data_IF_059220362830
#
_entry.id   IF_059220362830
#
_cell.length_a   1.000
_cell.length_b   1.000
_cell.length_c   1.000
_cell.angle_alpha   90.00
_cell.angle_beta   90.00
_cell.angle_gamma   90.00
#
_symmetry.space_group_name_H-M   'P 1'
#
loop_
_entity.id
_entity.type
_entity.pdbx_description
1 polymer ?
#
# COMPACT_ATOMS: atom_id res chain seq x y z
N UNK A 1 11.13 -19.63 4.59
CA UNK A 1 10.60 -19.73 6.09
C UNK A 1 11.98 -18.36 7.19
N UNK A 2 12.72 -17.98 6.43
CA UNK A 2 13.89 -17.56 6.98
C UNK A 2 13.61 -16.30 7.75
N UNK A 3 12.94 -15.40 6.85
CA UNK A 3 12.72 -14.18 7.62
C UNK A 3 11.73 -13.78 8.76
N UNK A 4 10.38 -14.33 9.18
CA UNK A 4 9.87 -14.90 10.00
C UNK A 4 10.15 -15.17 11.24
N UNK A 5 10.56 -17.04 10.98
CA UNK A 5 10.95 -17.58 11.54
C UNK A 5 12.60 -16.83 12.73
N UNK A 6 13.84 -16.51 11.85
CA UNK A 6 14.85 -15.20 12.10
C UNK A 6 14.16 -14.61 12.81
N UNK A 7 13.01 -13.90 12.49
CA UNK A 7 12.96 -12.69 13.08
C UNK A 7 12.35 -12.78 14.67
N UNK A 8 11.35 -14.29 14.79
CA UNK A 8 10.99 -14.61 15.44
C UNK A 8 11.60 -15.11 17.20
N UNK A 9 12.81 -16.12 16.49
CA UNK A 9 14.13 -16.28 17.11
C UNK A 9 14.71 -15.26 17.83
N UNK A 10 15.37 -14.18 16.76
CA UNK A 10 15.42 -13.00 17.65
C UNK A 10 14.64 -12.22 18.80
N UNK A 11 13.68 -12.06 18.18
CA UNK A 11 12.70 -10.98 19.38
C UNK A 11 12.51 -12.07 20.54
N UNK A 12 12.31 -13.69 20.96
CA UNK A 12 12.30 -14.11 21.86
C UNK A 12 13.68 -13.78 22.43
N UNK A 13 14.88 -14.58 21.99
CA UNK A 13 16.03 -14.10 22.40
C UNK A 13 16.21 -12.81 23.09
N UNK A 14 16.05 -11.90 22.27
CA UNK A 14 16.64 -10.38 22.62
C UNK A 14 15.28 -9.93 23.82
N UNK A 15 14.49 -10.31 23.70
CA UNK A 15 13.59 -9.81 24.88
C UNK A 15 13.61 -9.96 26.58
N UNK A 16 14.77 -11.00 26.54
CA UNK A 16 14.70 -11.30 28.20
C UNK A 16 16.69 -10.80 28.87
N UNK A 17 16.79 -9.85 27.76
CA UNK A 17 18.01 -9.12 28.66
C UNK A 17 17.52 -8.06 29.49
N UNK A 18 18.39 -7.42 30.14
CA UNK A 18 18.31 -6.27 31.13
C UNK A 18 17.75 -5.10 30.22
N UNK A 19 18.51 -4.94 29.23
CA UNK A 19 18.27 -4.05 28.45
C UNK A 19 17.21 -3.64 27.85
N UNK A 20 16.48 -5.18 27.72
CA UNK A 20 14.84 -4.93 27.23
C UNK A 20 14.01 -4.22 28.14
N UNK A 21 14.23 -4.48 29.19
CA UNK A 21 13.51 -4.14 30.76
C UNK A 21 12.38 -3.21 30.38
N UNK A 22 12.66 -1.91 29.93
CA UNK A 22 12.44 -0.44 29.84
C UNK A 22 11.53 -1.02 28.42
N UNK A 23 11.55 -1.54 27.46
CA UNK A 23 11.03 -1.76 25.94
C UNK A 23 9.94 -3.10 26.09
N UNK A 24 9.93 -3.83 27.33
CA UNK A 24 8.50 -5.09 27.10
C UNK A 24 7.89 -4.93 26.44
N UNK A 25 7.20 -3.70 26.79
CA UNK A 25 5.66 -3.79 26.10
C UNK A 25 5.87 -4.05 24.26
N UNK A 26 7.09 -3.20 23.60
CA UNK A 26 7.57 -3.11 22.38
C UNK A 26 8.06 -4.54 22.22
N UNK A 27 8.33 -5.76 22.79
CA UNK A 27 8.92 -7.05 22.82
C UNK A 27 7.38 -7.73 22.41
N UNK A 28 6.51 -7.41 23.67
CA UNK A 28 5.56 -8.55 23.78
C UNK A 28 4.92 -8.27 22.39
N UNK A 29 4.59 -7.29 22.26
CA UNK A 29 3.90 -6.52 20.74
C UNK A 29 4.27 -7.42 20.00
N UNK A 30 5.57 -7.25 19.59
CA UNK A 30 6.39 -7.71 18.18
C UNK A 30 6.63 -9.04 18.38
N UNK A 31 6.67 -9.66 19.31
CA UNK A 31 6.45 -11.14 19.61
C UNK A 31 5.32 -12.20 19.20
N UNK A 32 4.28 -11.46 19.47
CA UNK A 32 2.62 -11.29 19.52
C UNK A 32 2.27 -10.89 17.98
N UNK A 33 2.62 -10.21 17.25
CA UNK A 33 2.38 -10.07 16.20
C UNK A 33 3.25 -10.87 15.18
N UNK A 34 4.65 -10.53 15.33
CA UNK A 34 5.31 -11.66 14.13
C UNK A 34 4.91 -12.86 14.20
N UNK A 35 4.84 -13.72 15.67
CA UNK A 35 4.44 -15.14 15.59
C UNK A 35 3.16 -15.91 14.89
N UNK A 36 1.93 -14.62 15.28
CA UNK A 36 0.57 -14.54 14.75
C UNK A 36 0.74 -15.13 12.82
N UNK A 37 1.58 -13.76 12.01
CA UNK A 37 2.31 -13.87 10.87
C UNK A 37 3.17 -15.57 10.48
N UNK A 38 3.55 -15.84 11.32
CA UNK A 38 4.65 -16.95 11.51
C UNK A 38 3.72 -18.54 11.49
N UNK A 39 2.74 -18.45 12.57
CA UNK A 39 1.58 -19.33 12.54
C UNK A 39 0.67 -19.47 10.92
N UNK A 40 0.33 -18.31 10.45
CA UNK A 40 -0.73 -18.15 9.33
C UNK A 40 0.36 -18.51 8.12
N UNK A 41 1.69 -18.52 8.15
CA UNK A 41 2.80 -18.56 7.04
C UNK A 41 2.90 -20.10 7.18
N UNK A 42 3.13 -20.80 7.68
CA UNK A 42 3.31 -22.08 8.58
C UNK A 42 1.99 -22.78 8.55
N UNK A 43 0.78 -22.08 7.88
CA UNK A 43 -0.18 -23.47 7.61
C UNK A 43 -0.80 -23.67 9.05
N UNK A 44 -0.36 -23.18 10.14
CA UNK A 44 -0.70 -23.73 11.75
C UNK A 44 -2.10 -23.24 12.08
N UNK A 45 -2.68 -21.65 11.53
CA UNK A 45 -3.91 -20.93 12.02
C UNK A 45 -4.62 -21.10 11.03
N UNK A 46 -5.55 -20.67 11.07
CA UNK A 46 -6.85 -20.37 9.90
C UNK A 46 -6.39 -19.26 9.32
N UNK A 47 -6.56 -18.99 7.54
CA UNK A 47 -6.28 -18.12 7.25
C UNK A 47 -7.56 -17.32 6.78
N UNK A 48 -8.83 -17.80 6.87
CA UNK A 48 -9.96 -17.34 6.89
C UNK A 48 -10.07 -15.96 7.23
N UNK A 49 -9.76 -15.76 8.14
CA UNK A 49 -9.87 -14.06 9.00
C UNK A 49 -9.43 -13.41 8.33
N UNK A 50 -7.82 -13.81 8.30
CA UNK A 50 -6.85 -12.74 7.18
C UNK A 50 -7.54 -12.75 6.42
N UNK A 51 -7.45 -13.63 5.16
CA UNK A 51 -8.44 -12.92 3.80
C UNK A 51 -9.94 -12.69 4.06
N UNK A 52 -10.62 -12.77 5.01
CA UNK A 52 -11.83 -11.79 5.51
C UNK A 52 -11.21 -10.15 5.40
N UNK A 53 -10.84 -9.81 6.40
CA UNK A 53 -9.61 -8.74 6.61
C UNK A 53 -8.97 -8.16 5.05
N UNK A 54 -8.25 -9.12 4.83
CA UNK A 54 -7.86 -8.46 3.26
C UNK A 54 -8.82 -8.08 2.23
N UNK A 55 -9.77 -9.10 2.22
CA UNK A 55 -10.95 -8.44 1.08
C UNK A 55 -11.12 -7.21 2.02
N UNK A 56 -11.97 -7.23 2.74
CA UNK A 56 -12.25 -5.96 3.59
C UNK A 56 -11.76 -4.59 3.43
N UNK A 57 -10.15 -4.79 3.38
CA UNK A 57 -9.38 -3.68 3.23
C UNK A 57 -8.69 -3.15 1.74
N UNK A 58 -9.14 -4.08 0.72
CA UNK A 58 -9.22 -4.41 -0.51
C UNK A 58 -10.61 -3.51 -0.82
N UNK A 59 -11.33 -3.66 -0.66
CA UNK A 59 -12.62 -2.94 -0.62
C UNK A 59 -12.98 -1.53 -0.34
N UNK A 60 -12.43 -1.09 1.02
CA UNK A 60 -12.55 0.01 1.41
C UNK A 60 -11.65 1.44 0.62
N UNK A 61 -10.16 0.59 0.42
CA UNK A 61 -9.27 1.08 -1.02
C UNK A 61 -9.89 1.21 -2.42
N UNK A 62 -11.08 0.34 -2.99
CA UNK A 62 -11.85 0.55 -3.69
C UNK A 62 -13.11 1.67 -3.42
N UNK A 63 -13.75 1.53 -2.44
CA UNK A 63 -14.61 2.98 -2.54
C UNK A 63 -13.99 4.21 -2.14
N UNK A 64 -12.83 4.31 -1.38
CA UNK A 64 -12.10 5.36 -1.43
C UNK A 64 -11.59 6.48 -2.42
N UNK A 65 -10.71 5.00 -2.96
CA UNK A 65 -10.81 5.38 -4.76
C UNK A 65 -12.15 5.89 -5.37
N UNK A 66 -13.18 5.26 -5.46
CA UNK A 66 -13.96 5.31 -6.59
C UNK A 66 -15.26 6.97 -6.02
N UNK A 67 -15.13 7.31 -4.48
CA UNK A 67 -15.93 7.87 -4.22
C UNK A 67 -15.40 9.14 -3.87
N UNK A 68 -14.91 9.56 -2.13
CA UNK A 68 -14.52 10.12 -1.34
C UNK A 68 -13.29 11.02 -2.16
N UNK A 69 -12.08 10.44 -2.79
CA UNK A 69 -11.25 10.66 -3.63
C UNK A 69 -11.35 12.11 -5.07
N UNK A 70 -12.65 11.77 -5.24
CA UNK A 70 -13.32 12.45 -6.47
C UNK A 70 -13.76 14.10 -5.96
N UNK A 71 -13.46 13.85 -4.79
CA UNK A 71 -13.92 15.19 -4.29
C UNK A 71 -12.80 16.19 -4.00
N UNK A 72 -11.79 15.47 -3.49
CA UNK A 72 -10.41 16.29 -3.53
C UNK A 72 -9.45 16.60 -4.86
N UNK A 73 -9.69 15.67 -5.82
CA UNK A 73 -8.91 16.00 -7.16
C UNK A 73 -9.67 16.96 -7.70
N UNK A 74 -9.02 17.98 -8.31
CA UNK A 74 -9.34 19.03 -9.51
C UNK A 74 -10.01 18.57 -10.63
N UNK A 75 -10.52 19.42 -11.49
CA UNK A 75 -10.87 18.53 -13.21
C UNK A 75 -9.93 18.59 -13.59
N UNK A 76 -8.30 19.00 -13.28
CA UNK A 76 -7.55 18.59 -14.03
C UNK A 76 -5.99 19.40 -12.93
N UNK A 77 -4.99 18.76 -13.47
CA UNK A 77 -3.82 18.99 -12.71
C UNK A 77 -3.66 18.31 -11.10
N UNK A 78 -2.93 19.40 -10.47
CA UNK A 78 -2.61 18.62 -9.24
C UNK A 78 -3.40 19.56 -8.23
N UNK A 79 -3.69 18.84 -6.72
CA UNK A 79 -4.26 19.32 -5.51
C UNK A 79 -4.34 20.56 -5.26
N UNK A 80 -2.45 20.91 -5.77
CA UNK A 80 -1.63 21.84 -5.11
C UNK A 80 -1.86 22.85 -6.11
N UNK A 81 -2.92 22.93 -7.28
CA UNK A 81 -2.49 23.98 -8.12
C UNK A 81 -2.12 23.25 -9.12
N UNK A 82 -1.00 24.59 -9.68
CA UNK A 82 0.05 24.62 -11.17
C UNK A 82 1.37 23.74 -10.73
N UNK A 83 1.61 23.70 -8.82
CA UNK A 83 2.89 23.31 -9.03
C UNK A 83 2.64 22.04 -7.75
N UNK A 84 2.33 20.87 -7.45
CA UNK A 84 1.72 19.98 -6.90
C UNK A 84 2.40 20.11 -5.69
N UNK A 85 1.54 20.26 -4.84
CA UNK A 85 1.93 20.12 -3.17
C UNK A 85 1.87 18.63 -2.69
N UNK A 86 1.92 18.78 -1.11
CA UNK A 86 1.90 17.32 -0.16
C UNK A 86 1.32 16.70 -0.52
N UNK A 87 0.07 16.89 -0.55
CA UNK A 87 -0.64 16.18 -1.00
C UNK A 87 -0.46 14.98 -2.19
N UNK A 88 -0.25 15.49 -3.10
CA UNK A 88 0.20 15.29 -4.61
C UNK A 88 1.13 14.16 -4.42
N UNK A 89 2.27 14.08 -3.84
CA UNK A 89 3.35 13.46 -3.13
C UNK A 89 2.83 12.53 -2.46
N UNK A 90 1.96 12.28 -1.59
CA UNK A 90 1.19 11.24 -0.55
C UNK A 90 0.09 10.68 -1.51
N UNK A 91 -0.65 11.28 -2.35
CA UNK A 91 -1.57 10.54 -3.39
C UNK A 91 -0.57 10.17 -4.79
N UNK A 92 0.12 10.89 -5.54
CA UNK A 92 0.97 9.86 -6.34
C UNK A 92 1.54 8.65 -6.09
N UNK A 93 2.53 8.64 -4.88
CA UNK A 93 3.03 7.33 -4.58
C UNK A 93 1.67 6.41 -4.05
N UNK A 94 0.99 6.80 -3.24
CA UNK A 94 -0.47 5.97 -3.23
C UNK A 94 -0.87 5.20 -4.37
N UNK A 95 -0.94 6.46 -5.53
CA UNK A 95 -1.55 5.38 -6.75
C UNK A 95 -1.05 4.67 -7.24
N UNK A 96 0.03 4.79 -6.94
CA UNK A 96 1.32 4.14 -7.75
C UNK A 96 1.24 2.74 -7.31
N UNK A 97 1.18 2.42 -6.29
CA UNK A 97 1.84 1.47 -5.20
C UNK A 97 0.15 0.41 -5.48
N UNK A 98 -0.95 0.97 -5.58
CA UNK A 98 -2.01 0.38 -5.85
C UNK A 98 -1.96 -0.19 -6.70
N UNK A 99 -1.61 0.88 -8.11
CA UNK A 99 -1.39 0.18 -9.72
C UNK A 99 -0.89 -1.15 -9.60
N UNK A 100 0.53 -0.97 -9.13
CA UNK A 100 1.59 -2.19 -9.22
C UNK A 100 0.58 -3.75 -8.11
N UNK A 101 -0.32 -2.98 -6.61
CA UNK A 101 -0.83 -4.22 -6.36
C UNK A 101 -2.16 -4.79 -7.28
N UNK A 102 -2.68 -4.29 -8.54
CA UNK A 102 -3.66 -4.84 -9.21
C UNK A 102 -3.56 -5.29 -10.27
N UNK A 103 -2.02 -5.04 -10.56
CA UNK A 103 -1.17 -5.67 -11.54
C UNK A 103 -0.76 -4.77 -12.80
N UNK A 104 -0.40 -3.42 -12.44
CA UNK A 104 -0.11 -2.35 -13.55
C UNK A 104 1.55 -3.01 -13.63
N UNK A 105 2.03 -2.77 -14.69
CA UNK A 105 3.42 -2.74 -15.11
C UNK A 105 4.43 -1.44 -15.28
N UNK A 106 3.62 -0.55 -16.05
CA UNK A 106 4.45 0.56 -16.31
C UNK A 106 2.67 1.71 -15.89
N UNK A 107 2.96 2.80 -16.80
CA UNK A 107 2.23 3.56 -15.96
C UNK A 107 0.78 3.61 -17.14
N UNK A 108 0.94 2.64 -18.36
CA UNK A 108 0.22 3.11 -19.25
C UNK A 108 -0.60 1.75 -19.20
N UNK A 109 -0.13 0.80 -18.24
CA UNK A 109 -1.36 -0.37 -17.95
C UNK A 109 -1.65 0.01 -16.92
N UNK A 110 -1.68 1.18 -15.81
CA UNK A 110 -1.97 1.51 -14.86
C UNK A 110 -3.96 1.15 -15.08
N UNK A 111 -4.21 2.55 -15.64
CA UNK A 111 -6.17 2.42 -15.88
C UNK A 111 -6.59 1.06 -16.36
N UNK A 112 -5.76 0.34 -16.94
CA UNK A 112 -6.51 -0.75 -17.03
C UNK A 112 -6.44 -1.74 -15.75
N UNK A 113 -5.41 -1.89 -15.36
CA UNK A 113 -5.26 -3.05 -14.35
C UNK A 113 -5.80 -2.14 -13.03
N UNK A 114 -6.55 -1.02 -12.83
CA UNK A 114 -7.47 -0.37 -11.80
C UNK A 114 -8.90 -1.03 -12.09
N UNK A 115 -9.43 -0.70 -13.36
CA UNK A 115 -10.69 -1.30 -14.38
C UNK A 115 -11.17 -2.56 -13.87
N UNK A 116 -9.96 -4.07 -13.84
CA UNK A 116 -10.04 -4.92 -13.75
C UNK A 116 -9.68 -4.84 -12.48
N UNK A 117 -9.23 -4.34 -11.66
CA UNK A 117 -8.71 -5.30 -10.22
C UNK A 117 -10.39 -4.70 -9.05
N UNK A 118 -10.82 -3.04 -9.69
CA UNK A 118 -11.89 -2.88 -8.85
C UNK A 118 -12.93 -3.03 -9.58
N UNK A 119 -13.35 -3.88 -10.73
CA UNK A 119 -14.49 -4.09 -11.62
C UNK A 119 -15.21 -3.20 -12.14
N UNK A 120 -14.79 -2.04 -12.23
CA UNK A 120 -15.51 -0.76 -12.50
C UNK A 120 -14.94 0.24 -13.41
N UNK A 121 -14.99 1.12 -14.12
CA UNK A 121 -14.55 2.04 -15.17
C UNK A 121 -13.74 2.98 -13.87
N UNK A 122 -12.60 3.31 -14.56
CA UNK A 122 -12.06 4.63 -13.25
C UNK A 122 -12.60 5.81 -13.82
N UNK A 123 -12.49 6.99 -12.68
CA UNK A 123 -13.56 8.36 -12.82
C UNK A 123 -12.72 8.68 -13.85
N UNK A 124 -12.90 10.12 -14.63
CA UNK A 124 -12.68 10.62 -15.55
C UNK A 124 -11.63 11.68 -15.28
N UNK A 125 -11.62 11.69 -13.62
CA UNK A 125 -10.70 12.79 -12.88
C UNK A 125 -9.28 11.92 -12.44
N UNK A 126 -9.47 10.89 -12.07
CA UNK A 126 -8.46 9.96 -11.33
C UNK A 126 -7.74 9.96 -12.91
N UNK A 127 -8.16 9.49 -14.02
CA UNK A 127 -7.31 9.28 -15.21
C UNK A 127 -6.70 10.91 -15.93
N UNK A 128 -7.41 11.67 -15.23
CA UNK A 128 -6.75 13.21 -15.69
C UNK A 128 -5.36 13.17 -14.42
N UNK A 129 -5.85 13.22 -13.14
CA UNK A 129 -4.76 13.26 -12.32
C UNK A 129 -3.34 12.19 -12.51
N UNK A 130 -3.33 11.20 -13.22
CA UNK A 130 -2.90 9.87 -13.05
C UNK A 130 -2.01 10.45 -14.09
N UNK A 131 -2.28 10.50 -15.26
CA UNK A 131 -1.54 11.41 -16.17
C UNK A 131 -0.78 12.53 -15.93
N UNK A 132 -1.63 13.55 -15.76
CA UNK A 132 -0.65 14.62 -15.34
C UNK A 132 0.48 14.58 -14.11
N UNK A 133 0.15 13.38 -13.39
CA UNK A 133 0.83 12.90 -12.21
C UNK A 133 2.43 12.28 -13.08
N UNK A 134 2.46 11.47 -13.73
CA UNK A 134 3.18 10.30 -14.63
C UNK A 134 3.83 11.08 -15.75
N UNK A 135 3.58 11.85 -16.05
CA UNK A 135 4.30 12.84 -17.44
C UNK A 135 4.90 14.17 -16.48
N UNK A 136 5.08 14.16 -15.18
CA UNK A 136 5.94 14.98 -15.22
C UNK A 136 7.41 14.51 -14.60
N UNK A 137 8.46 15.56 -15.16
CA UNK A 137 9.85 14.90 -15.43
C UNK A 137 10.55 14.38 -14.25
N UNK A 138 10.31 14.63 -12.95
CA UNK A 138 10.56 14.11 -11.19
C UNK A 138 10.38 12.74 -11.76
N UNK A 139 9.44 12.52 -12.00
CA UNK A 139 8.51 11.13 -11.73
C UNK A 139 9.25 10.10 -12.95
N UNK A 140 9.55 10.67 -14.36
CA UNK A 140 9.71 10.13 -15.00
C UNK A 140 11.65 9.58 -14.23
N UNK A 141 12.47 10.45 -13.86
CA UNK A 141 13.40 10.70 -13.54
C UNK A 141 13.54 9.55 -12.40
N UNK A 142 12.87 9.57 -11.40
CA UNK A 142 12.93 8.29 -10.34
C UNK A 142 12.19 7.01 -10.48
N UNK A 143 11.04 6.65 -11.80
CA UNK A 143 10.49 5.53 -12.03
C UNK A 143 10.76 5.57 -13.48
N UNK A 144 12.19 5.82 -14.05
CA UNK A 144 12.16 5.64 -15.46
C UNK A 144 11.71 3.81 -15.93
N UNK A 145 11.77 2.79 -15.46
CA UNK A 145 11.33 1.37 -15.55
C UNK A 145 9.85 1.53 -15.94
N UNK A 146 9.18 2.94 -15.01
CA UNK A 146 7.71 2.71 -15.31
C UNK A 146 7.61 3.25 -16.92
N UNK A 147 8.24 3.83 -17.28
CA UNK A 147 7.82 4.67 -18.82
C UNK A 147 8.32 4.51 -20.31
#
# INVERSE_FOLDING_TARGET
MGFLGGRQAALEKYSVHPEAEPHKSFYDERIAANGAFLTLYQGKSSKDDFFAKSHAHFNNIATFFKGPLLSYLPESGFIGGEIPGEDDYHLGAWLTRIAASVGAKNKDDAIPAFEKGFGERVPAKIVSYWKAWTERPSWIKVYPELH
#
